data_IF_418211345095
#
_entry.id   IF_418211345095
#
_cell.length_a   1.000
_cell.length_b   1.000
_cell.length_c   1.000
_cell.angle_alpha   90.00
_cell.angle_beta   90.00
_cell.angle_gamma   90.00
#
_symmetry.space_group_name_H-M   'P 1'
#
loop_
_entity.id
_entity.type
_entity.pdbx_description
1 polymer ?
#
# COMPACT_ATOMS: atom_id res chain seq x y z
N UNK A 1 -113.69 -43.80 43.58
CA UNK A 1 -113.77 -44.23 41.88
C UNK A 1 -114.27 -42.57 41.33
N UNK A 2 -114.07 -41.78 40.83
CA UNK A 2 -114.17 -40.97 39.71
C UNK A 2 -112.87 -40.26 39.11
N UNK A 3 -111.91 -40.54 38.52
CA UNK A 3 -111.09 -39.76 37.38
C UNK A 3 -112.19 -38.82 36.62
N UNK A 4 -111.65 -37.57 36.71
CA UNK A 4 -111.94 -36.76 35.63
C UNK A 4 -110.41 -36.16 34.62
N UNK A 5 -110.48 -36.57 33.65
CA UNK A 5 -108.89 -35.91 32.78
C UNK A 5 -109.61 -34.28 32.52
N UNK A 6 -109.30 -33.14 32.79
CA UNK A 6 -109.19 -32.12 32.05
C UNK A 6 -108.13 -31.71 31.30
N UNK A 7 -108.23 -31.63 29.77
CA UNK A 7 -107.47 -31.88 28.56
C UNK A 7 -106.27 -30.71 29.06
N UNK A 8 -105.05 -30.71 29.02
CA UNK A 8 -104.13 -30.13 28.54
C UNK A 8 -104.55 -29.07 27.93
N UNK A 9 -104.57 -27.63 28.10
CA UNK A 9 -104.34 -26.60 27.62
C UNK A 9 -103.12 -26.29 27.05
N UNK A 10 -102.29 -26.62 25.76
CA UNK A 10 -101.05 -26.70 26.12
C UNK A 10 -101.05 -24.86 25.78
N UNK A 11 -100.39 -24.08 26.89
CA UNK A 11 -100.18 -22.94 27.21
C UNK A 11 -99.08 -22.41 26.11
N UNK A 12 -99.90 -22.04 24.54
CA UNK A 12 -99.03 -21.63 23.87
C UNK A 12 -98.03 -19.89 24.58
N UNK A 13 -98.12 -19.66 25.15
CA UNK A 13 -97.53 -18.35 25.78
C UNK A 13 -96.24 -18.77 26.54
N UNK A 14 -96.57 -20.07 27.25
CA UNK A 14 -95.68 -20.70 28.17
C UNK A 14 -94.48 -21.60 26.54
N UNK A 15 -94.81 -21.82 25.74
CA UNK A 15 -94.26 -22.34 24.75
C UNK A 15 -93.73 -21.66 24.31
N UNK A 16 -94.15 -19.86 23.57
CA UNK A 16 -93.88 -18.96 23.19
C UNK A 16 -92.59 -18.20 24.05
N UNK A 17 -92.67 -18.49 25.29
CA UNK A 17 -91.97 -17.80 26.39
C UNK A 17 -90.82 -18.46 26.39
N UNK A 18 -91.30 -20.15 26.55
CA UNK A 18 -89.61 -20.71 26.16
C UNK A 18 -88.69 -20.81 24.70
N UNK A 19 -89.85 -20.23 23.86
CA UNK A 19 -89.49 -20.75 22.22
C UNK A 19 -88.57 -18.75 22.50
N UNK A 20 -88.78 -17.93 23.14
CA UNK A 20 -88.43 -16.33 23.14
C UNK A 20 -86.86 -16.77 23.92
N UNK A 21 -86.99 -17.45 25.08
CA UNK A 21 -85.91 -17.98 26.01
C UNK A 21 -84.36 -18.43 25.44
N UNK A 22 -85.04 -19.68 24.52
CA UNK A 22 -84.26 -20.40 23.84
C UNK A 22 -83.65 -19.47 22.44
N UNK A 23 -84.81 -18.77 21.84
CA UNK A 23 -84.32 -17.43 20.80
C UNK A 23 -83.12 -16.64 21.20
N UNK A 24 -83.16 -15.71 22.71
CA UNK A 24 -82.28 -15.13 23.30
C UNK A 24 -81.45 -15.87 23.28
N UNK A 25 -80.99 -17.31 24.33
CA UNK A 25 -80.27 -18.21 24.49
C UNK A 25 -79.11 -18.34 23.05
N UNK A 26 -79.93 -18.82 22.11
CA UNK A 26 -79.23 -18.89 20.43
C UNK A 26 -78.67 -17.48 20.21
N UNK A 27 -79.11 -16.52 20.67
CA UNK A 27 -78.55 -14.86 20.01
C UNK A 27 -77.19 -14.89 20.77
N UNK A 28 -77.12 -15.30 21.93
CA UNK A 28 -76.10 -15.59 22.94
C UNK A 28 -74.68 -17.11 22.81
N UNK A 29 -74.98 -17.42 21.48
CA UNK A 29 -74.43 -18.76 20.96
C UNK A 29 -73.77 -18.68 19.87
N UNK A 30 -73.65 -17.44 19.08
CA UNK A 30 -72.95 -17.66 18.02
C UNK A 30 -72.30 -16.33 17.89
N UNK A 31 -70.75 -16.56 17.15
CA UNK A 31 -69.97 -15.21 17.17
C UNK A 31 -68.96 -15.41 18.21
N UNK A 32 -68.04 -16.41 18.98
CA UNK A 32 -66.97 -16.09 19.03
C UNK A 32 -65.99 -15.62 18.00
N UNK A 33 -65.87 -14.69 18.29
CA UNK A 33 -65.02 -13.68 17.43
C UNK A 33 -63.60 -13.71 18.42
N UNK A 34 -62.60 -14.52 17.87
CA UNK A 34 -61.47 -14.13 17.88
C UNK A 34 -60.81 -13.03 17.67
N UNK A 35 -60.62 -11.51 18.66
CA UNK A 35 -59.97 -11.13 18.57
C UNK A 35 -58.86 -11.02 17.97
N UNK A 36 -58.74 -11.30 16.23
CA UNK A 36 -57.87 -10.97 15.96
C UNK A 36 -56.62 -9.62 16.04
N UNK A 37 -55.54 -10.05 16.92
CA UNK A 37 -54.70 -8.71 16.85
C UNK A 37 -54.52 -8.44 15.00
N UNK A 38 -54.95 -7.29 14.63
CA UNK A 38 -54.96 -6.52 13.82
C UNK A 38 -53.40 -5.65 13.83
N UNK A 39 -52.76 -6.00 15.05
CA UNK A 39 -51.80 -5.33 15.00
C UNK A 39 -50.52 -6.34 15.34
N UNK A 40 -49.76 -6.74 14.44
CA UNK A 40 -48.36 -7.31 14.57
C UNK A 40 -47.22 -6.57 14.66
N UNK A 41 -46.38 -5.80 15.92
CA UNK A 41 -45.59 -5.00 15.42
C UNK A 41 -44.30 -6.14 15.43
N UNK A 42 -43.24 -5.34 14.75
CA UNK A 42 -42.13 -6.18 14.75
C UNK A 42 -41.38 -5.41 15.54
N UNK A 43 -40.76 -6.21 16.41
CA UNK A 43 -39.58 -5.59 17.71
C UNK A 43 -38.60 -4.52 17.36
N UNK A 44 -37.92 -3.81 17.62
CA UNK A 44 -36.65 -3.33 17.40
C UNK A 44 -35.78 -3.66 16.81
N UNK A 45 -35.45 -3.48 15.39
CA UNK A 45 -34.35 -4.60 14.87
C UNK A 45 -33.06 -3.58 14.84
N UNK A 46 -32.42 -4.40 16.38
CA UNK A 46 -31.20 -4.20 16.27
C UNK A 46 -30.45 -4.46 15.63
N UNK A 47 -30.31 -3.52 14.22
CA UNK A 47 -28.88 -3.73 13.45
C UNK A 47 -27.20 -3.08 14.10
N UNK A 48 -26.87 -3.74 13.75
CA UNK A 48 -25.29 -3.72 14.17
C UNK A 48 -24.86 -3.19 12.63
N UNK A 49 -24.80 -2.27 12.41
CA UNK A 49 -24.21 -2.02 11.46
C UNK A 49 -22.45 -1.96 11.91
N UNK A 50 -22.17 -3.23 11.97
CA UNK A 50 -20.14 -3.04 11.65
C UNK A 50 -19.95 -2.48 10.12
N UNK A 51 -18.69 -1.48 10.50
CA UNK A 51 -17.72 -1.00 9.59
C UNK A 51 -17.36 -1.86 8.48
N UNK A 52 -18.11 -1.33 7.21
CA UNK A 52 -18.15 -2.14 6.10
C UNK A 52 -16.38 -2.34 6.02
N UNK A 53 -15.44 -3.99 5.51
CA UNK A 53 -14.49 -4.54 5.57
C UNK A 53 -13.19 -3.13 4.97
N UNK A 54 -12.56 -2.66 5.74
CA UNK A 54 -11.65 -1.26 5.53
C UNK A 54 -10.29 -1.71 5.86
N UNK A 55 -9.38 -0.36 5.45
CA UNK A 55 -8.09 -0.75 5.46
C UNK A 55 -7.57 0.94 6.30
N UNK A 56 -6.99 1.47 7.28
CA UNK A 56 -6.22 2.29 7.47
C UNK A 56 -5.25 2.33 8.16
N UNK A 57 -4.40 3.48 7.87
CA UNK A 57 -2.79 3.30 8.08
C UNK A 57 -1.79 4.36 8.87
N UNK A 58 -0.99 3.54 9.84
CA UNK A 58 -0.49 4.65 11.05
C UNK A 58 1.04 4.47 10.18
N UNK A 59 1.73 5.68 10.96
CA UNK A 59 2.90 5.97 11.63
C UNK A 59 3.46 5.04 12.58
N UNK A 60 2.86 4.69 13.52
CA UNK A 60 2.95 4.20 14.72
C UNK A 60 2.54 3.02 15.80
N UNK A 61 1.82 2.41 14.23
CA UNK A 61 0.38 1.28 14.81
C UNK A 61 -0.37 1.86 15.78
N UNK A 62 -0.79 2.90 16.70
CA UNK A 62 -1.48 3.23 17.39
C UNK A 62 -2.64 3.99 16.50
N UNK A 63 -1.98 5.38 16.38
CA UNK A 63 -3.17 6.09 15.78
C UNK A 63 -3.17 5.95 13.93
N UNK A 64 -4.24 5.43 13.87
CA UNK A 64 -4.60 4.98 12.79
C UNK A 64 -5.52 6.18 11.70
N UNK A 65 -4.88 6.22 10.63
CA UNK A 65 -5.97 7.21 9.90
C UNK A 65 -5.87 6.77 8.11
N UNK A 66 -6.37 7.28 7.62
CA UNK A 66 -6.71 7.41 6.11
C UNK A 66 -5.62 8.09 4.84
N UNK A 67 -4.55 8.91 5.68
CA UNK A 67 -3.50 9.64 5.14
C UNK A 67 -2.21 9.86 6.37
N UNK A 68 -1.17 9.74 5.80
CA UNK A 68 0.08 10.00 6.53
C UNK A 68 0.52 11.32 6.04
N UNK A 69 1.07 11.82 6.76
CA UNK A 69 1.87 13.31 6.20
C UNK A 69 3.37 13.08 6.83
N UNK A 70 4.41 13.97 5.82
CA UNK A 70 5.87 13.19 6.14
C UNK A 70 6.13 14.38 8.12
N UNK A 71 5.17 14.71 8.43
CA UNK A 71 5.19 15.29 9.79
C UNK A 71 5.22 13.94 10.41
N UNK A 72 4.23 12.89 10.41
CA UNK A 72 3.71 11.85 11.07
C UNK A 72 4.63 10.81 10.83
N UNK A 73 5.62 11.02 9.79
CA UNK A 73 6.36 10.28 9.48
C UNK A 73 7.47 10.04 9.89
N UNK A 74 8.32 11.65 10.32
CA UNK A 74 9.22 12.03 10.69
C UNK A 74 9.47 12.43 12.16
N UNK A 75 8.22 12.58 12.75
CA UNK A 75 8.28 13.19 13.86
C UNK A 75 8.24 14.63 14.08
N UNK A 76 8.97 15.24 13.04
CA UNK A 76 8.32 16.55 13.93
C UNK A 76 7.30 16.72 13.54
N UNK A 77 7.71 17.76 14.89
CA UNK A 77 6.50 18.58 15.89
C UNK A 77 4.61 18.32 15.39
N UNK A 78 4.46 17.50 15.43
CA UNK A 78 2.93 16.82 15.57
C UNK A 78 2.34 17.08 16.92
N UNK A 79 1.35 18.17 17.20
CA UNK A 79 0.81 18.68 18.72
C UNK A 79 0.03 17.30 18.83
N UNK A 80 0.36 16.78 20.15
CA UNK A 80 -0.42 15.74 20.44
C UNK A 80 0.46 14.18 20.55
N UNK A 81 1.11 14.46 19.57
CA UNK A 81 2.27 13.00 19.44
C UNK A 81 2.75 12.82 20.23
N UNK A 82 3.08 11.42 21.58
CA UNK A 82 4.23 10.61 21.68
C UNK A 82 4.55 10.77 20.25
N UNK A 83 6.14 10.64 20.05
CA UNK A 83 6.83 10.53 18.79
C UNK A 83 6.60 9.44 18.09
N UNK A 84 6.70 9.25 16.83
CA UNK A 84 6.82 8.34 15.89
C UNK A 84 7.56 6.85 16.74
N UNK A 85 7.27 5.68 16.75
CA UNK A 85 7.43 4.91 18.15
C UNK A 85 9.10 4.16 18.08
N UNK A 86 9.20 3.91 19.32
CA UNK A 86 10.28 4.24 20.05
C UNK A 86 11.66 4.00 19.21
N UNK A 87 11.65 2.50 18.11
CA UNK A 87 12.55 1.98 17.30
C UNK A 87 12.52 2.37 15.80
N UNK A 88 11.69 3.77 15.46
CA UNK A 88 11.13 3.96 14.28
C UNK A 88 12.68 4.40 13.63
N UNK A 89 13.52 3.80 12.30
CA UNK A 89 14.33 4.40 11.60
C UNK A 89 13.71 4.97 10.26
N UNK A 90 13.11 6.13 10.20
CA UNK A 90 12.39 6.58 9.40
C UNK A 90 13.77 8.20 8.64
N UNK A 91 13.76 7.79 7.19
CA UNK A 91 14.50 8.68 6.63
C UNK A 91 13.54 9.24 5.19
N UNK A 92 13.53 10.76 5.30
CA UNK A 92 12.83 11.40 4.63
C UNK A 92 13.62 12.93 4.40
N UNK A 93 14.67 12.73 3.21
CA UNK A 93 15.57 13.65 2.96
C UNK A 93 15.16 14.74 1.91
N UNK A 94 15.50 16.01 1.52
CA UNK A 94 14.82 17.19 0.85
C UNK A 94 15.70 16.49 -0.56
N UNK A 95 16.47 16.48 -0.46
CA UNK A 95 17.48 15.84 -1.55
C UNK A 95 17.94 14.28 -1.79
N UNK A 96 17.55 13.99 -2.92
CA UNK A 96 17.93 12.64 -3.46
C UNK A 96 18.87 12.44 -4.27
N UNK A 97 19.91 11.82 -3.82
CA UNK A 97 21.19 11.12 -4.85
C UNK A 97 21.23 10.04 -5.33
N UNK A 98 21.75 9.30 -6.27
CA UNK A 98 21.66 8.35 -7.32
C UNK A 98 22.00 7.19 -6.44
N UNK A 99 21.29 6.37 -5.47
CA UNK A 99 21.63 5.11 -5.20
C UNK A 99 21.31 3.79 -6.01
N UNK A 100 21.93 2.46 -5.48
CA UNK A 100 21.67 1.02 -6.21
C UNK A 100 21.32 0.57 -5.25
N UNK A 101 20.95 -1.02 -5.63
CA UNK A 101 20.67 -2.25 -4.80
C UNK A 101 20.20 -3.10 -5.97
N UNK A 102 20.43 -4.41 -5.15
CA UNK A 102 19.84 -5.41 -5.52
C UNK A 102 18.39 -6.27 -5.04
N UNK A 103 17.99 -5.63 -3.87
CA UNK A 103 16.76 -5.35 -2.73
C UNK A 103 17.37 -6.67 -1.54
N UNK A 104 18.45 -6.50 -1.56
CA UNK A 104 18.89 -7.66 -0.63
C UNK A 104 18.39 -7.01 0.67
N UNK A 105 18.08 -7.98 1.63
CA UNK A 105 17.75 -7.54 2.92
C UNK A 105 18.44 -7.85 4.58
N UNK A 106 19.16 -6.89 5.32
CA UNK A 106 19.97 -7.56 6.41
C UNK A 106 19.17 -6.57 7.61
N UNK A 107 18.33 -7.38 8.43
CA UNK A 107 18.04 -7.16 9.77
C UNK A 107 16.59 -6.27 9.51
N UNK A 108 16.34 -6.55 8.36
CA UNK A 108 14.45 -5.48 8.03
C UNK A 108 14.96 -4.67 7.13
N UNK A 109 16.40 -4.52 6.52
CA UNK A 109 16.46 -3.24 5.79
C UNK A 109 16.76 -3.45 4.82
N UNK A 110 16.51 -2.88 3.68
CA UNK A 110 17.20 -3.28 2.46
C UNK A 110 18.84 -2.61 2.41
N UNK A 111 19.43 -3.57 1.86
CA UNK A 111 20.88 -2.99 1.21
C UNK A 111 21.00 -1.41 0.47
N UNK A 112 21.53 -0.50 0.36
CA UNK A 112 21.44 0.72 -0.68
C UNK A 112 23.21 1.00 -0.56
N UNK A 113 23.65 1.56 -1.90
CA UNK A 113 24.81 2.11 -2.26
C UNK A 113 24.87 3.25 -2.85
N UNK A 114 24.93 4.00 -2.61
CA UNK A 114 25.56 5.55 -3.06
C UNK A 114 26.29 5.37 -3.82
N UNK A 115 26.18 5.68 -5.00
CA UNK A 115 26.89 5.52 -6.79
C UNK A 115 27.07 6.89 -6.47
N UNK A 116 28.62 7.01 -7.07
CA UNK A 116 29.63 8.10 -7.35
C UNK A 116 30.74 7.93 -8.75
N UNK A 117 30.75 8.84 -9.53
CA UNK A 117 31.09 8.53 -10.71
C UNK A 117 32.70 9.31 -10.32
N UNK A 118 33.86 8.62 -10.70
CA UNK A 118 35.17 9.03 -10.69
C UNK A 118 35.81 9.04 -11.75
N UNK A 119 36.87 10.07 -12.11
CA UNK A 119 37.65 9.90 -13.42
C UNK A 119 38.91 8.29 -13.09
N UNK A 120 38.98 7.65 -13.78
CA UNK A 120 40.32 6.77 -13.39
C UNK A 120 41.35 7.00 -13.42
N UNK A 121 42.16 6.70 -12.48
CA UNK A 121 43.56 7.03 -12.35
C UNK A 121 44.75 5.78 -12.54
N UNK A 122 44.17 4.59 -12.90
CA UNK A 122 44.86 3.29 -13.80
C UNK A 122 45.00 3.62 -15.22
N UNK A 123 46.16 2.90 -15.23
CA UNK A 123 47.18 2.79 -16.58
C UNK A 123 46.45 2.50 -17.85
N UNK A 124 45.40 1.58 -17.26
CA UNK A 124 44.40 0.62 -18.18
C UNK A 124 43.22 1.47 -18.78
N UNK A 125 42.84 2.30 -17.56
CA UNK A 125 41.62 3.18 -18.00
C UNK A 125 41.22 4.60 -17.73
N UNK A 126 42.81 5.43 -17.90
CA UNK A 126 43.34 6.71 -17.61
C UNK A 126 42.23 7.85 -18.50
N UNK A 127 41.81 8.28 -17.43
CA UNK A 127 41.12 9.36 -17.98
C UNK A 127 39.13 8.88 -18.39
N UNK A 128 38.92 7.37 -18.16
CA UNK A 128 37.49 7.01 -18.18
C UNK A 128 36.70 7.47 -17.22
N UNK A 129 35.45 7.19 -17.21
CA UNK A 129 34.83 7.12 -16.36
C UNK A 129 34.51 6.22 -15.42
N UNK A 130 34.79 6.24 -13.91
CA UNK A 130 34.42 4.67 -13.46
C UNK A 130 33.26 4.57 -12.35
N UNK A 131 32.88 3.69 -11.92
CA UNK A 131 31.78 3.61 -10.71
C UNK A 131 32.21 3.33 -9.30
N UNK A 132 32.00 3.68 -8.66
CA UNK A 132 32.32 3.83 -7.05
C UNK A 132 30.75 4.01 -6.29
N UNK A 133 30.85 2.55 -5.36
CA UNK A 133 29.62 2.51 -4.64
C UNK A 133 30.10 2.24 -3.33
N UNK A 134 29.43 3.31 -2.36
CA UNK A 134 29.45 3.02 -0.67
C UNK A 134 28.12 2.72 -0.12
N UNK A 135 28.29 1.66 0.87
CA UNK A 135 27.14 0.85 1.57
C UNK A 135 26.58 2.19 2.59
N UNK A 136 25.71 2.37 2.35
CA UNK A 136 24.44 3.41 3.56
C UNK A 136 23.80 2.97 4.53
N UNK A 137 23.50 3.91 5.42
CA UNK A 137 22.53 2.72 6.26
C UNK A 137 21.23 3.97 6.54
N UNK A 138 20.18 3.38 6.78
CA UNK A 138 18.93 4.40 7.15
C UNK A 138 19.23 4.97 8.01
N UNK A 139 18.98 6.15 7.88
CA UNK A 139 19.12 7.62 8.78
C UNK A 139 18.10 8.14 9.58
N UNK A 140 17.75 8.30 11.14
CA UNK A 140 16.38 8.49 11.41
C UNK A 140 16.60 10.16 11.17
N UNK A 141 15.48 10.76 10.43
CA UNK A 141 15.40 12.23 10.10
C UNK A 141 15.30 12.66 8.66
N UNK A 142 15.75 13.49 7.72
CA UNK A 142 15.96 14.37 7.45
C UNK A 142 17.10 14.17 6.47
N UNK A 143 18.12 13.48 6.99
CA UNK A 143 19.71 13.17 6.53
C UNK A 143 19.35 11.89 5.64
N UNK A 144 20.31 11.54 4.47
CA UNK A 144 20.05 10.23 3.95
C UNK A 144 19.96 10.69 2.44
N UNK A 145 20.32 9.44 1.35
CA UNK A 145 19.84 9.45 0.28
C UNK A 145 18.94 9.43 -0.87
N UNK A 146 18.01 8.51 0.11
CA UNK A 146 16.62 7.46 -0.29
C UNK A 146 15.88 8.16 0.54
N UNK A 147 14.58 7.96 0.26
CA UNK A 147 13.25 8.07 1.25
C UNK A 147 13.27 6.71 1.82
N UNK A 148 13.09 6.53 3.25
CA UNK A 148 13.00 4.88 3.70
C UNK A 148 11.71 5.35 4.80
N UNK A 149 10.84 4.72 5.47
CA UNK A 149 10.18 4.47 6.51
C UNK A 149 9.14 3.52 6.53
N UNK A 150 8.84 3.29 7.49
CA UNK A 150 7.71 2.21 8.02
C UNK A 150 6.32 3.01 8.02
N UNK A 151 5.24 2.38 7.51
CA UNK A 151 4.04 2.62 8.30
C UNK A 151 3.50 1.41 8.34
N UNK A 152 1.54 1.24 9.19
CA UNK A 152 1.13 -0.02 9.11
C UNK A 152 -0.02 0.28 8.62
N UNK A 153 -0.53 -0.78 8.13
CA UNK A 153 -1.96 -1.63 7.57
C UNK A 153 -2.39 -2.02 9.07
N UNK A 154 -3.96 -1.74 9.15
CA UNK A 154 -4.74 -2.59 9.91
C UNK A 154 -5.66 -2.62 8.58
N UNK A 155 -5.72 -4.26 8.47
CA UNK A 155 -6.85 -4.69 7.48
C UNK A 155 -8.24 -5.00 8.65
N UNK A 156 -9.30 -4.50 8.54
CA UNK A 156 -10.70 -4.45 9.51
C UNK A 156 -11.29 -5.41 8.92
N UNK A 157 -10.69 -7.08 8.72
CA UNK A 157 -11.46 -7.82 8.10
C UNK A 157 -11.55 -9.49 8.83
N UNK A 158 -12.60 -10.16 8.54
CA UNK A 158 -12.73 -11.43 8.78
C UNK A 158 -11.86 -12.91 7.88
N UNK A 159 -11.43 -12.26 6.65
CA UNK A 159 -10.55 -12.49 5.71
C UNK A 159 -9.15 -11.56 5.15
N UNK A 160 -8.43 -12.60 4.73
CA UNK A 160 -7.34 -11.62 4.13
C UNK A 160 -8.32 -10.86 1.82
N UNK A 161 -7.44 -9.93 2.23
CA UNK A 161 -8.04 -9.00 1.33
C UNK A 161 -6.64 -8.47 0.30
N UNK A 162 -6.88 -9.01 -0.91
CA UNK A 162 -5.84 -8.14 -2.25
C UNK A 162 -5.52 -6.37 -1.58
N UNK A 163 -4.31 -6.16 -1.72
CA UNK A 163 -4.04 -4.58 -1.74
C UNK A 163 -3.53 -3.89 -3.03
N UNK A 164 -4.09 -2.67 -3.67
CA UNK A 164 -4.10 -2.26 -4.76
C UNK A 164 -2.89 -1.05 -4.59
N UNK A 165 -2.14 -0.88 -5.60
CA UNK A 165 -1.95 0.57 -6.28
C UNK A 165 -3.23 1.43 -7.04
N UNK A 166 -2.96 2.50 -6.40
CA UNK A 166 -4.28 2.91 -7.51
C UNK A 166 -3.33 4.34 -8.08
N UNK A 167 -4.46 4.27 -9.13
CA UNK A 167 -4.35 5.49 -10.36
C UNK A 167 -4.05 6.91 -9.13
N UNK A 168 -2.81 7.55 -9.91
CA UNK A 168 -2.12 8.65 -9.09
C UNK A 168 -1.45 8.58 -8.09
N UNK A 169 -0.86 6.98 -7.74
CA UNK A 169 0.47 6.52 -7.31
C UNK A 169 1.62 6.88 -8.34
N UNK A 170 2.91 6.81 -7.70
CA UNK A 170 3.90 7.27 -8.44
C UNK A 170 4.65 7.92 -8.11
N UNK A 171 6.28 8.33 -9.23
CA UNK A 171 6.86 9.81 -9.39
C UNK A 171 6.30 10.28 -10.08
N UNK A 172 6.05 11.20 -10.08
CA UNK A 172 6.11 12.79 -11.29
C UNK A 172 6.94 14.07 -10.88
N UNK A 173 7.14 14.62 -11.94
CA UNK A 173 8.04 15.84 -12.05
C UNK A 173 6.69 16.68 -11.55
N UNK A 174 7.30 17.45 -10.27
CA UNK A 174 6.58 18.83 -9.73
C UNK A 174 6.55 19.98 -10.37
N UNK A 175 6.01 20.31 -11.50
CA UNK A 175 6.10 21.37 -12.26
C UNK A 175 5.90 22.76 -11.48
N UNK A 176 5.10 22.85 -9.94
CA UNK A 176 4.54 23.92 -9.24
C UNK A 176 5.59 24.37 -8.56
N UNK A 177 6.41 23.47 -8.01
CA UNK A 177 7.96 23.58 -7.15
C UNK A 177 9.23 23.88 -7.84
N UNK A 178 8.96 23.58 -8.94
CA UNK A 178 10.21 23.76 -10.27
C UNK A 178 10.02 25.01 -10.62
N UNK A 179 8.72 25.61 -11.04
CA UNK A 179 8.96 27.14 -11.75
C UNK A 179 8.83 27.95 -10.37
N UNK A 180 8.38 27.80 -9.32
CA UNK A 180 9.22 28.70 -8.24
C UNK A 180 10.35 28.45 -7.84
N UNK A 181 11.54 27.87 -8.15
CA UNK A 181 13.00 28.19 -7.72
C UNK A 181 13.23 29.34 -9.24
N UNK A 182 14.32 30.03 -8.46
CA UNK A 182 14.92 31.00 -8.98
C UNK A 182 15.94 30.98 -10.13
N UNK A 183 16.34 29.31 -9.98
CA UNK A 183 17.51 28.59 -10.70
C UNK A 183 16.56 28.28 -12.09
N UNK A 184 16.99 28.43 -12.99
CA UNK A 184 16.61 28.07 -13.93
C UNK A 184 17.09 26.87 -14.25
N UNK A 185 18.04 26.44 -13.86
CA UNK A 185 18.31 25.02 -14.24
C UNK A 185 17.49 23.75 -13.45
N UNK A 186 16.46 24.12 -12.89
CA UNK A 186 15.66 23.30 -12.15
C UNK A 186 13.84 23.68 -12.43
N UNK A 187 13.88 24.30 -13.71
CA UNK A 187 12.55 24.92 -14.02
C UNK A 187 12.12 23.69 -14.82
N UNK A 188 12.51 22.99 -15.70
CA UNK A 188 12.62 21.77 -16.40
C UNK A 188 12.33 20.51 -16.00
N UNK A 189 11.21 19.54 -16.58
CA UNK A 189 11.31 17.84 -16.68
C UNK A 189 12.62 17.98 -17.21
N UNK A 190 13.34 16.20 -16.97
CA UNK A 190 14.16 16.05 -17.12
C UNK A 190 14.17 14.62 -17.04
N UNK A 191 13.01 14.01 -16.95
CA UNK A 191 12.92 12.41 -17.04
C UNK A 191 13.16 11.76 -16.19
N UNK A 192 13.94 12.39 -14.67
CA UNK A 192 14.50 11.74 -13.80
C UNK A 192 13.18 10.93 -12.86
N UNK A 193 12.13 11.22 -13.12
CA UNK A 193 10.92 10.63 -12.65
C UNK A 193 11.19 8.85 -12.90
N UNK A 194 11.51 8.62 -14.13
CA UNK A 194 11.45 7.54 -14.99
C UNK A 194 13.13 6.69 -14.39
N UNK A 195 13.81 6.93 -13.63
CA UNK A 195 14.67 6.31 -12.84
C UNK A 195 14.22 6.33 -11.72
N UNK A 196 13.43 6.07 -10.99
CA UNK A 196 12.59 6.44 -9.53
C UNK A 196 12.31 4.44 -9.33
N UNK A 197 12.50 4.09 -8.25
CA UNK A 197 11.95 2.73 -8.23
C UNK A 197 11.60 3.43 -6.04
N UNK A 198 10.58 2.22 -6.56
CA UNK A 198 9.96 1.80 -5.26
C UNK A 198 9.67 0.30 -4.50
N UNK A 199 10.07 0.12 -3.49
CA UNK A 199 9.99 -1.49 -2.73
C UNK A 199 9.51 -1.50 -0.95
N UNK A 200 8.22 -2.30 -1.27
CA UNK A 200 7.81 -2.52 0.15
C UNK A 200 7.92 -3.42 0.67
N UNK A 201 8.93 -4.12 1.67
CA UNK A 201 9.26 -4.56 2.85
C UNK A 201 8.38 -4.82 3.65
N UNK A 202 7.15 -5.99 3.25
CA UNK A 202 6.43 -6.50 4.88
C UNK A 202 7.04 -7.63 5.48
N UNK A 203 6.93 -6.67 6.74
CA UNK A 203 7.94 -7.12 8.17
C UNK A 203 7.34 -8.30 8.96
N UNK A 204 5.59 -8.56 8.83
CA UNK A 204 4.82 -9.49 9.23
C UNK A 204 3.51 -8.82 9.64
N UNK A 205 2.83 -9.67 10.10
CA UNK A 205 1.62 -9.27 10.57
C UNK A 205 1.32 -9.78 11.41
N UNK A 206 0.38 -9.17 12.53
CA UNK A 206 -0.44 -9.67 13.81
C UNK A 206 -1.77 -9.61 13.50
N UNK A 207 -2.08 -10.81 13.72
CA UNK A 207 -3.88 -10.89 14.84
C UNK A 207 -4.52 -10.00 16.16
N UNK A 208 -4.90 -9.33 15.84
CA UNK A 208 -5.44 -8.43 16.43
C UNK A 208 -6.30 -9.23 17.66
N UNK A 209 -7.47 -10.59 16.88
CA UNK A 209 -8.01 -11.13 17.63
C UNK A 209 -7.57 -11.67 18.74
N UNK A 210 -6.24 -11.76 18.33
CA UNK A 210 -5.35 -13.01 19.37
C UNK A 210 -4.31 -12.39 20.17
N UNK A 211 -4.04 -10.88 20.01
CA UNK A 211 -3.02 -10.20 20.73
C UNK A 211 -3.18 -9.08 21.79
N UNK A 212 -3.37 -8.97 23.35
CA UNK A 212 -3.34 -7.82 23.78
C UNK A 212 -2.69 -6.98 23.72
N UNK A 213 -1.48 -6.71 22.96
CA UNK A 213 -0.72 -5.17 22.84
C UNK A 213 -0.53 -5.32 21.41
N UNK A 214 -1.26 -5.37 20.52
CA UNK A 214 -1.25 -5.78 18.92
C UNK A 214 -0.29 -4.61 17.99
N UNK A 215 -0.09 -3.54 18.95
CA UNK A 215 0.55 -2.21 18.85
C UNK A 215 2.51 -2.63 18.88
N UNK A 216 2.27 -3.07 20.06
CA UNK A 216 4.05 -2.96 20.08
C UNK A 216 4.27 -4.21 20.10
N UNK A 217 3.36 -5.31 19.59
CA UNK A 217 3.83 -6.81 18.74
C UNK A 217 4.63 -6.09 17.35
N UNK A 218 3.07 -5.34 16.69
CA UNK A 218 3.52 -5.58 15.06
C UNK A 218 5.02 -4.39 14.98
N UNK A 219 5.43 -3.40 15.82
CA UNK A 219 6.38 -2.80 16.08
C UNK A 219 7.43 -3.32 16.04
N UNK A 220 7.71 -4.53 16.42
CA UNK A 220 8.53 -5.85 16.64
C UNK A 220 9.09 -6.27 15.91
N UNK A 221 8.18 -6.46 14.57
CA UNK A 221 8.27 -7.37 13.42
C UNK A 221 9.48 -6.63 12.68
N UNK A 222 10.42 -8.13 12.06
CA UNK A 222 11.20 -7.70 11.26
C UNK A 222 11.16 -8.67 9.95
N UNK A 223 11.22 -8.15 8.67
CA UNK A 223 11.73 -9.02 8.28
C UNK A 223 12.52 -10.25 7.66
N UNK A 224 11.92 -11.45 7.38
CA UNK A 224 12.04 -12.67 7.96
C UNK A 224 11.86 -12.97 6.58
N UNK A 225 12.29 -13.97 5.53
CA UNK A 225 12.47 -14.46 4.16
C UNK A 225 11.75 -15.92 4.29
N UNK A 226 11.71 -16.13 5.38
CA UNK A 226 11.19 -17.97 6.10
C UNK A 226 9.89 -17.62 6.07
N UNK A 227 9.15 -16.45 6.75
CA UNK A 227 8.01 -16.36 7.53
C UNK A 227 7.33 -16.10 6.35
N UNK A 228 6.09 -16.66 6.44
CA UNK A 228 4.93 -16.72 5.53
C UNK A 228 3.90 -15.11 5.35
N UNK A 229 4.29 -14.71 6.86
CA UNK A 229 3.68 -13.11 6.84
C UNK A 229 4.91 -12.04 5.89
N UNK A 230 5.44 -12.57 5.84
CA UNK A 230 6.97 -11.44 4.91
C UNK A 230 6.49 -11.76 3.57
N UNK A 231 7.39 -10.33 2.79
CA UNK A 231 7.18 -10.32 1.57
C UNK A 231 7.86 -9.43 0.93
N UNK A 232 8.11 -9.17 -0.20
CA UNK A 232 9.66 -8.28 -0.89
C UNK A 232 8.78 -7.93 -2.15
N UNK A 233 8.32 -6.13 -2.41
CA UNK A 233 7.52 -6.37 -3.67
C UNK A 233 8.63 -4.88 -4.01
N UNK A 234 8.93 -5.15 -4.90
CA UNK A 234 9.81 -3.83 -5.99
C UNK A 234 9.10 -3.45 -7.04
N UNK A 235 8.72 -2.43 -7.21
CA UNK A 235 7.95 -1.47 -8.27
C UNK A 235 8.57 -0.46 -9.43
N UNK A 236 8.58 -0.10 -10.44
CA UNK A 236 9.26 0.43 -11.18
C UNK A 236 7.90 1.29 -11.72
N UNK A 237 8.24 2.57 -11.45
CA UNK A 237 6.78 3.64 -12.06
C UNK A 237 7.30 4.29 -13.40
N UNK A 238 6.71 4.76 -14.45
CA UNK A 238 6.87 5.16 -15.91
C UNK A 238 7.79 4.22 -16.79
N UNK A 239 7.22 3.29 -16.40
CA UNK A 239 8.80 2.05 -16.78
C UNK A 239 8.14 2.04 -18.34
N UNK A 240 8.03 2.47 -19.06
CA UNK A 240 7.58 2.18 -20.42
C UNK A 240 8.03 3.77 -21.33
N UNK A 241 8.90 4.67 -20.77
CA UNK A 241 8.97 6.14 -20.66
C UNK A 241 10.69 6.67 -20.66
N UNK A 242 10.93 7.13 -21.57
CA UNK A 242 12.78 7.40 -21.46
C UNK A 242 12.72 8.78 -22.15
N UNK A 243 13.21 9.34 -21.85
CA UNK A 243 13.88 11.07 -22.69
C UNK A 243 14.87 10.58 -23.69
N UNK A 244 14.65 11.06 -24.76
CA UNK A 244 15.66 11.26 -26.15
C UNK A 244 17.27 11.35 -25.47
N UNK A 245 17.45 12.32 -24.68
CA UNK A 245 18.77 12.52 -24.05
C UNK A 245 19.79 10.74 -23.18
N UNK A 246 18.38 10.47 -22.49
CA UNK A 246 18.86 9.21 -21.70
C UNK A 246 19.09 8.34 -22.29
N UNK A 247 18.55 8.13 -23.51
CA UNK A 247 18.57 7.20 -24.67
C UNK A 247 19.97 6.82 -25.45
N UNK A 248 20.06 8.61 -25.79
CA UNK A 248 21.36 8.33 -26.63
C UNK A 248 22.83 8.58 -25.74
N UNK A 249 22.76 9.32 -24.08
CA UNK A 249 23.91 9.01 -23.08
C UNK A 249 23.88 7.60 -22.64
N UNK A 250 23.33 6.79 -22.69
CA UNK A 250 23.15 5.43 -22.63
C UNK A 250 23.66 4.08 -23.55
N UNK A 251 23.43 4.69 -25.08
CA UNK A 251 23.79 4.39 -25.86
C UNK A 251 25.62 4.89 -25.80
N UNK A 252 25.90 5.50 -25.57
CA UNK A 252 27.09 6.56 -25.42
C UNK A 252 28.09 5.31 -24.24
N UNK A 253 27.59 5.38 -23.56
CA UNK A 253 28.20 4.54 -22.45
C UNK A 253 29.01 6.07 -21.23
N UNK A 254 28.84 7.44 -21.39
CA UNK A 254 29.62 8.42 -21.24
C UNK A 254 29.14 8.76 -20.05
N UNK A 255 28.01 8.69 -19.38
CA UNK A 255 27.30 9.17 -17.90
C UNK A 255 26.60 8.51 -17.24
N UNK A 256 25.93 7.39 -17.86
CA UNK A 256 25.59 5.79 -17.30
C UNK A 256 25.99 4.70 -18.05
N UNK A 257 25.95 3.73 -17.00
CA UNK A 257 25.70 2.64 -17.80
C UNK A 257 25.64 2.48 -19.13
N UNK A 258 26.27 1.53 -20.00
CA UNK A 258 26.11 1.48 -21.85
C UNK A 258 24.82 0.48 -21.31
N UNK A 259 23.93 0.87 -22.34
CA UNK A 259 22.63 0.32 -22.95
C UNK A 259 22.48 0.40 -24.14
N UNK A 260 22.66 -1.57 -24.62
CA UNK A 260 22.28 -1.87 -26.12
C UNK A 260 21.20 -1.26 -26.90
N UNK A 261 21.30 -1.10 -28.12
CA UNK A 261 20.17 -0.70 -28.59
C UNK A 261 18.77 -1.54 -28.10
N UNK A 262 19.12 -3.19 -28.40
CA UNK A 262 18.14 -4.18 -27.96
C UNK A 262 17.23 -4.01 -26.45
N UNK A 263 18.35 -3.86 -25.46
CA UNK A 263 18.17 -3.38 -24.10
C UNK A 263 17.00 -2.09 -23.99
N UNK A 264 17.25 -1.09 -24.64
CA UNK A 264 16.67 -0.28 -24.85
C UNK A 264 15.13 -0.11 -25.54
N UNK A 265 15.13 -1.34 -26.52
CA UNK A 265 13.79 -1.64 -26.99
C UNK A 265 12.98 -2.65 -26.45
N UNK A 266 13.48 -3.12 -24.91
CA UNK A 266 12.74 -3.87 -23.96
C UNK A 266 11.82 -2.81 -23.17
N UNK A 267 10.40 -3.47 -22.82
CA UNK A 267 9.78 -2.32 -21.75
C UNK A 267 9.43 -3.35 -20.50
N UNK A 268 9.99 -3.58 -19.55
CA UNK A 268 10.49 -1.96 -19.09
C UNK A 268 12.06 -2.70 -19.27
N UNK A 269 13.12 -1.85 -19.45
CA UNK A 269 14.07 -1.45 -19.44
C UNK A 269 15.16 -2.11 -18.34
N UNK A 270 15.75 -3.66 -18.75
CA UNK A 270 16.50 -4.70 -17.93
C UNK A 270 17.82 -3.59 -17.48
N UNK A 271 17.51 -3.89 -15.55
CA UNK A 271 18.90 -2.98 -15.55
C UNK A 271 19.65 -3.64 -14.35
N UNK A 272 21.03 -3.28 -14.14
CA UNK A 272 21.80 -4.15 -13.24
C UNK A 272 22.02 -2.92 -11.99
N UNK A 273 21.35 -4.00 -10.65
CA UNK A 273 21.41 -3.18 -9.13
C UNK A 273 22.69 -3.86 -8.87
N UNK A 274 23.88 -2.48 -7.86
CA UNK A 274 24.52 -2.66 -7.26
C UNK A 274 24.25 -4.20 -6.03
N UNK A 275 24.97 -4.92 -6.36
CA UNK A 275 25.41 -5.91 -5.03
C UNK A 275 26.29 -5.96 -3.53
N UNK A 276 27.04 -5.27 -3.78
CA UNK A 276 28.72 -4.96 -2.75
C UNK A 276 29.31 -3.31 -2.64
N UNK A 277 29.97 -3.16 -2.07
CA UNK A 277 30.43 -2.00 -2.45
C UNK A 277 31.33 -1.88 -3.41
N UNK A 278 31.91 -1.12 -4.49
CA UNK A 278 32.48 -0.77 -5.36
C UNK A 278 33.91 0.34 -4.84
N UNK A 279 34.95 0.06 -4.94
CA UNK A 279 36.23 1.01 -4.82
C UNK A 279 36.83 1.32 -5.68
N UNK A 280 37.30 2.78 -5.90
CA UNK A 280 37.86 3.43 -6.22
C UNK A 280 39.17 2.34 -7.30
N UNK A 281 39.88 1.18 -6.46
CA UNK A 281 40.71 0.36 -6.82
C UNK A 281 40.35 -0.60 -7.67
N UNK A 282 38.78 -1.06 -7.72
CA UNK A 282 38.14 -1.69 -8.92
C UNK A 282 37.97 -1.38 -9.79
N UNK A 283 38.20 -0.24 -10.33
CA UNK A 283 38.60 0.41 -11.55
C UNK A 283 37.24 0.33 -12.39
N UNK A 284 35.82 -0.19 -11.77
CA UNK A 284 34.65 -0.63 -12.33
C UNK A 284 34.41 0.90 -13.69
N UNK A 285 34.59 0.21 -15.09
CA UNK A 285 34.41 1.46 -16.40
C UNK A 285 32.62 1.73 -16.12
N UNK A 286 32.10 2.99 -16.06
CA UNK A 286 30.91 3.38 -15.85
C UNK A 286 30.46 3.00 -16.99
N UNK A 287 30.39 2.73 -18.29
CA UNK A 287 29.90 2.19 -19.48
C UNK A 287 29.91 0.58 -19.23
N UNK A 288 30.57 -0.13 -18.43
CA UNK A 288 30.54 -1.57 -18.24
C UNK A 288 29.92 -1.82 -16.61
N UNK A 289 29.68 -0.87 -15.90
CA UNK A 289 28.97 -1.37 -14.56
C UNK A 289 27.78 -2.12 -14.76
N UNK A 290 27.34 -2.80 -15.45
CA UNK A 290 26.72 -4.34 -15.18
C UNK A 290 26.97 -5.68 -14.99
N UNK A 291 25.55 -6.55 -14.61
CA UNK A 291 26.37 -8.08 -14.62
C UNK A 291 26.75 -8.78 -15.51
N UNK A 292 26.75 -8.24 -16.71
CA UNK A 292 27.40 -8.88 -17.98
C UNK A 292 29.14 -9.33 -17.60
N UNK A 293 29.97 -8.45 -17.37
CA UNK A 293 30.89 -8.79 -17.10
C UNK A 293 31.58 -8.42 -15.57
N UNK A 294 30.44 -8.27 -14.57
CA UNK A 294 30.54 -7.67 -13.21
C UNK A 294 29.85 -8.35 -12.19
N UNK A 295 29.58 -9.47 -12.07
CA UNK A 295 28.65 -10.58 -11.54
C UNK A 295 29.42 -10.42 -10.16
N UNK A 296 30.65 -10.03 -9.42
CA UNK A 296 30.73 -10.03 -7.94
C UNK A 296 30.26 -8.27 -7.29
N UNK A 297 30.01 -7.50 -8.63
CA UNK A 297 29.47 -6.24 -7.96
C UNK A 297 28.01 -5.90 -8.42
N UNK A 298 27.33 -6.97 -9.48
CA UNK A 298 25.93 -6.23 -9.76
C UNK A 298 25.29 -7.90 -10.16
N UNK A 299 23.99 -7.32 -10.22
CA UNK A 299 23.36 -8.40 -10.09
C UNK A 299 21.78 -7.81 -11.48
N UNK A 300 20.46 -8.70 -11.94
CA UNK A 300 20.22 -7.98 -12.87
C UNK A 300 19.19 -8.38 -12.07
N UNK A 301 18.35 -7.36 -12.23
CA UNK A 301 16.85 -6.40 -11.19
C UNK A 301 15.99 -7.39 -12.28
N UNK A 302 14.49 -7.84 -11.45
CA UNK A 302 13.21 -7.52 -12.22
C UNK A 302 12.27 -7.04 -10.86
N UNK A 303 11.86 -6.20 -11.31
CA UNK A 303 10.88 -5.50 -10.26
C UNK A 303 9.64 -6.56 -10.40
N UNK A 304 8.80 -6.44 -9.53
CA UNK A 304 7.63 -7.49 -9.36
C UNK A 304 6.47 -6.52 -9.68
N UNK A 305 6.30 -5.25 -10.22
CA UNK A 305 5.54 -4.77 -10.97
C UNK A 305 6.11 -3.42 -11.85
N UNK A 306 4.84 -3.24 -13.02
CA UNK A 306 5.71 -2.01 -13.90
C UNK A 306 4.24 -1.68 -13.62
N UNK A 307 4.18 0.09 -13.86
CA UNK A 307 3.10 1.36 -14.26
C UNK A 307 3.27 1.77 -15.51
N UNK A 308 3.33 1.90 -16.52
CA UNK A 308 3.01 2.95 -17.45
C UNK A 308 2.91 4.48 -16.59
N UNK A 309 3.69 5.68 -17.23
CA UNK A 309 3.43 6.88 -17.06
C UNK A 309 1.44 6.93 -17.09
N UNK A 310 1.67 7.77 -16.34
CA UNK A 310 0.25 8.22 -16.06
C UNK A 310 -0.59 6.84 -15.36
N UNK A 311 0.06 6.06 -15.47
CA UNK A 311 -0.77 4.42 -14.40
C UNK A 311 -2.45 4.53 -13.91
N UNK A 312 -3.20 4.16 -15.24
CA UNK A 312 -4.50 4.80 -15.48
C UNK A 312 -5.55 3.32 -14.46
N UNK A 313 -4.85 2.21 -14.33
CA UNK A 313 -5.61 1.28 -14.09
C UNK A 313 -4.64 0.88 -12.41
N UNK A 314 -5.43 0.47 -11.35
CA UNK A 314 -5.09 -0.09 -10.54
C UNK A 314 -4.40 -1.54 -10.26
N UNK A 315 -3.27 -1.51 -9.63
CA UNK A 315 -2.41 -3.06 -9.68
C UNK A 315 -2.41 -3.75 -8.36
N UNK A 316 -2.57 -5.03 -8.37
CA UNK A 316 -2.69 -5.54 -7.28
C UNK A 316 -1.23 -5.73 -6.95
N UNK A 317 -0.59 -4.90 -5.21
CA UNK A 317 0.56 -5.20 -4.91
C UNK A 317 0.72 -6.11 -4.01
N UNK A 318 -0.23 -7.01 -3.31
CA UNK A 318 -0.02 -7.85 -2.51
C UNK A 318 -1.18 -8.19 -2.40
N UNK A 319 -0.86 -9.43 -0.98
CA UNK A 319 -2.58 -9.96 -0.31
C UNK A 319 -2.31 -9.26 1.17
N UNK A 320 -2.93 -8.66 1.85
CA UNK A 320 -2.61 -8.69 3.22
C UNK A 320 -3.71 -9.23 3.87
N UNK A 321 -3.32 -9.33 5.32
CA UNK A 321 -4.09 -10.67 6.41
C UNK A 321 -4.86 -9.82 7.31
N UNK A 322 -6.09 -10.05 8.05
CA UNK A 322 -6.82 -9.07 9.09
C UNK A 322 -5.79 -8.66 10.11
N UNK A 323 -6.11 -7.60 10.83
CA UNK A 323 -5.17 -7.00 11.88
C UNK A 323 -4.25 -6.27 11.30
N UNK A 324 -3.09 -5.91 11.91
CA UNK A 324 -1.93 -5.00 11.65
C UNK A 324 -0.51 -5.79 10.86
N UNK A 325 -0.05 -5.03 10.40
CA UNK A 325 0.93 -5.10 8.91
C UNK A 325 1.90 -3.89 9.10
N UNK A 326 3.15 -4.54 9.26
CA UNK A 326 4.13 -3.59 9.50
C UNK A 326 4.75 -3.73 7.76
N UNK A 327 5.06 -2.41 6.99
CA UNK A 327 5.74 -2.16 5.64
C UNK A 327 6.51 -1.19 6.37
N UNK A 328 7.38 -2.15 5.67
CA UNK A 328 9.16 -0.38 5.40
C UNK A 328 8.98 -0.30 3.50
N UNK A 329 8.79 0.98 3.56
CA UNK A 329 8.63 1.33 2.29
C UNK A 329 10.44 1.78 1.71
N UNK A 330 10.82 1.84 0.68
CA UNK A 330 12.16 2.27 0.37
C UNK A 330 11.44 3.26 -1.02
N UNK A 331 12.33 4.26 -1.62
CA UNK A 331 11.71 4.97 -3.13
C UNK A 331 13.04 5.64 -2.91
N UNK A 332 13.58 5.53 -4.30
CA UNK A 332 14.95 6.42 -4.71
C UNK A 332 14.74 6.47 -6.12
N UNK A 333 16.01 7.01 -6.58
CA UNK A 333 16.15 7.23 -7.60
C UNK A 333 17.51 5.95 -8.23
N UNK A 334 17.43 5.32 -9.02
CA UNK A 334 18.17 4.23 -9.57
C UNK A 334 19.30 4.44 -10.16
N UNK A 335 20.54 4.66 -9.92
CA UNK A 335 21.56 5.16 -10.12
C UNK A 335 22.27 4.40 -11.26
N UNK A 336 21.60 3.01 -11.65
CA UNK A 336 22.12 2.35 -12.94
C UNK A 336 21.26 2.17 -13.75
N UNK A 337 19.87 3.16 -13.77
CA UNK A 337 19.33 3.40 -14.66
C UNK A 337 19.59 4.39 -15.78
N UNK A 338 18.76 3.79 -16.65
CA UNK A 338 19.22 4.72 -18.05
C UNK A 338 18.74 6.68 -17.82
N UNK A 339 17.88 6.47 -17.65
CA UNK A 339 17.29 7.91 -17.22
C UNK A 339 18.10 8.76 -16.17
N UNK A 340 18.57 7.81 -15.43
CA UNK A 340 20.33 8.64 -14.21
C UNK A 340 21.45 8.91 -14.68
N UNK A 341 21.31 10.35 -15.41
CA UNK A 341 22.52 10.36 -16.10
C UNK A 341 23.17 12.04 -15.49
N UNK A 342 23.73 12.65 -15.69
CA UNK A 342 23.94 14.07 -14.68
C UNK A 342 23.10 15.39 -15.40
N UNK A 343 22.41 15.14 -16.30
CA UNK A 343 22.22 15.90 -17.43
C UNK A 343 20.45 16.20 -16.82
N UNK A 344 20.04 15.31 -16.27
CA UNK A 344 18.80 15.39 -15.52
C UNK A 344 18.76 15.69 -14.11
N UNK A 345 19.41 15.68 -13.58
CA UNK A 345 20.08 16.16 -12.57
C UNK A 345 19.10 17.47 -11.70
N UNK A 346 18.66 18.08 -10.96
CA UNK A 346 18.17 19.29 -10.42
C UNK A 346 16.39 19.73 -11.31
N UNK A 347 15.84 18.04 -10.63
CA UNK A 347 14.50 18.30 -10.99
C UNK A 347 13.81 17.98 -9.49
N UNK A 348 12.63 18.43 -9.21
CA UNK A 348 11.29 18.12 -8.39
C UNK A 348 10.79 17.02 -8.89
N UNK A 349 10.50 16.28 -7.62
CA UNK A 349 9.93 15.51 -7.78
C UNK A 349 8.73 14.83 -6.31
N UNK A 350 7.82 14.38 -6.93
CA UNK A 350 6.84 13.86 -5.66
C UNK A 350 6.41 12.58 -5.64
N UNK A 351 6.65 11.67 -4.90
CA UNK A 351 6.18 10.32 -4.29
C UNK A 351 4.86 10.48 -4.15
N UNK A 352 4.26 9.79 -4.28
CA UNK A 352 2.58 9.35 -4.38
C UNK A 352 2.50 8.54 -4.12
N UNK A 353 1.97 7.83 -2.77
CA UNK A 353 1.16 6.50 -2.80
C UNK A 353 0.02 6.22 -2.34
N UNK A 354 -1.01 5.87 -2.95
CA UNK A 354 -2.54 5.67 -3.17
C UNK A 354 -2.54 4.10 -2.99
N UNK A 355 -3.77 3.57 -1.73
CA UNK A 355 -3.68 1.76 -1.56
C UNK A 355 -5.52 2.14 -1.47
N UNK A 356 -5.73 1.22 -1.95
CA UNK A 356 -6.97 0.30 -1.95
C UNK A 356 -6.97 -1.08 -1.67
N UNK A 357 -8.37 -1.97 -0.89
CA UNK A 357 -8.68 -2.59 -0.90
C UNK A 357 -9.73 -2.92 -1.18
N UNK A 358 -9.45 -4.55 -2.05
CA UNK A 358 -10.93 -5.27 -2.79
C UNK A 358 -12.11 -5.28 -2.02
N UNK A 359 -12.86 -4.32 -2.15
CA UNK A 359 -14.06 -4.29 -1.32
C UNK A 359 -15.67 -5.26 -2.34
N UNK A 360 -15.01 -5.78 -3.38
CA UNK A 360 -16.04 -6.40 -3.98
C UNK A 360 -15.64 -7.82 -3.88
N UNK A 361 -16.96 -8.63 -2.94
CA UNK A 361 -17.47 -10.16 -3.06
C UNK A 361 -18.24 -10.35 -4.31
N UNK A 362 -17.29 -10.85 -4.92
CA UNK A 362 -17.73 -11.79 -6.16
C UNK A 362 -18.49 -11.29 -7.35
N UNK A 363 -17.28 -11.29 -8.22
CA UNK A 363 -18.57 -11.87 -9.45
C UNK A 363 -17.91 -13.17 -10.10
#
# INVERSE_FOLDING_TARGET
MKTTKKQKKSNLKVSLLLLLLAAVLLISSTYAWFVSQNTAEVSTLQVKIETVEGIQISSNAKNWTSTLTNAMITGADYVGSELNYKDAVNQVPSILKPVSTIGEIDKGKQKMFLGKVLTSKTDANKGKYVLTATPETDTHGLTGNYITFDFFINLESTSAKDLYLQPGSGVVWNGERAAADTNAAYKNDKGLQNAARIAFIVEGNVDTSQTEDASTAVQNKIYNQADADCGKYLWEPNSNTHTTNAINQSLAGRDTPMYKAEEQAANPVPYSGVKTAIEEKDDILLANANVAGNTSFFAAMTPTLFTDTGFTQRQKLMTIKPGYTKVRAYMWIEGQDMDCYTGASGTYLDFNLKFEVDTVTGA
#
